data_IF_214221029716
#
_entry.id   IF_214221029716
#
_cell.length_a   1.000
_cell.length_b   1.000
_cell.length_c   1.000
_cell.angle_alpha   90.00
_cell.angle_beta   90.00
_cell.angle_gamma   90.00
#
_symmetry.space_group_name_H-M   'P 1'
#
loop_
_entity.id
_entity.type
_entity.pdbx_description
1 polymer ?
#
# COMPACT_ATOMS: atom_id res chain seq x y z
N UNK A 1 34.21 14.79 -37.86
CA UNK A 1 32.58 14.54 -37.89
C UNK A 1 32.08 15.71 -37.73
N UNK A 2 32.26 16.86 -36.75
CA UNK A 2 31.86 18.00 -36.75
C UNK A 2 31.52 18.71 -37.66
N UNK A 3 32.04 18.78 -39.02
CA UNK A 3 31.84 19.12 -39.92
C UNK A 3 31.04 18.91 -40.85
N UNK A 4 30.77 17.47 -40.61
CA UNK A 4 29.78 16.29 -41.63
C UNK A 4 28.84 15.82 -41.17
N UNK A 5 28.08 16.51 -39.70
CA UNK A 5 26.83 16.42 -39.18
C UNK A 5 26.52 17.42 -38.82
N UNK A 6 25.21 17.79 -38.10
CA UNK A 6 24.62 19.12 -37.43
C UNK A 6 23.96 18.01 -36.19
N UNK A 7 24.88 18.12 -34.80
CA UNK A 7 24.28 17.34 -33.74
C UNK A 7 23.84 18.51 -32.88
N UNK A 8 22.90 17.73 -32.34
CA UNK A 8 21.94 18.18 -31.49
C UNK A 8 21.60 17.91 -30.58
N UNK A 9 21.38 18.55 -29.18
CA UNK A 9 21.35 18.51 -27.98
C UNK A 9 19.46 18.27 -27.95
N UNK A 10 19.06 16.82 -27.33
CA UNK A 10 17.81 16.83 -26.86
C UNK A 10 17.96 16.68 -25.78
N UNK A 11 16.55 16.42 -24.92
CA UNK A 11 16.05 16.08 -23.62
C UNK A 11 14.64 14.92 -23.75
N UNK A 12 15.36 13.74 -22.93
CA UNK A 12 14.84 12.82 -23.43
C UNK A 12 13.25 12.51 -22.84
N UNK A 13 12.48 12.21 -23.36
CA UNK A 13 11.01 11.73 -23.07
C UNK A 13 10.32 10.32 -22.85
N UNK A 14 9.99 9.84 -21.73
CA UNK A 14 9.21 8.83 -21.57
C UNK A 14 7.60 9.05 -21.95
N UNK A 15 6.86 8.26 -22.83
CA UNK A 15 5.35 8.35 -22.68
C UNK A 15 5.31 6.52 -22.98
N UNK A 16 4.23 6.66 -21.50
CA UNK A 16 3.53 5.35 -21.45
C UNK A 16 2.03 5.57 -21.37
N UNK A 17 1.37 4.38 -21.70
CA UNK A 17 0.06 4.64 -21.86
C UNK A 17 -0.45 3.05 -21.25
N UNK A 18 -1.28 3.06 -20.33
CA UNK A 18 -1.60 1.52 -19.92
C UNK A 18 -2.77 1.47 -20.51
N UNK A 19 -3.38 0.33 -21.52
CA UNK A 19 -4.35 -0.07 -21.97
C UNK A 19 -4.23 -1.40 -22.91
N UNK A 20 -5.64 -1.90 -22.11
CA UNK A 20 -6.07 -3.44 -23.00
C UNK A 20 -4.78 -4.11 -21.80
N UNK A 21 -5.11 -4.44 -21.09
CA UNK A 21 -4.05 -5.50 -19.97
C UNK A 21 -2.23 -4.78 -20.40
N UNK A 22 -1.97 -3.73 -20.80
CA UNK A 22 -0.82 -3.79 -21.49
C UNK A 22 -0.45 -2.29 -21.01
N UNK A 23 1.12 -2.10 -20.80
CA UNK A 23 1.69 -1.10 -20.49
C UNK A 23 3.03 -0.84 -21.84
N UNK A 24 2.72 0.02 -22.36
CA UNK A 24 3.01 0.67 -23.68
C UNK A 24 3.94 1.63 -23.56
N UNK A 25 5.62 1.72 -23.90
CA UNK A 25 6.09 2.70 -24.46
C UNK A 25 6.59 3.49 -24.71
N UNK A 26 7.08 4.61 -25.57
CA UNK A 26 7.80 5.34 -26.68
C UNK A 26 8.50 6.04 -25.65
N UNK A 27 9.78 5.73 -26.27
CA UNK A 27 11.26 6.76 -25.32
C UNK A 27 11.04 7.61 -27.04
N UNK A 28 10.96 9.18 -26.64
CA UNK A 28 11.11 9.84 -27.51
C UNK A 28 12.32 11.21 -27.17
N UNK A 29 12.80 11.82 -28.31
CA UNK A 29 13.77 13.13 -27.40
C UNK A 29 13.17 13.86 -28.21
N UNK A 30 13.29 15.52 -27.34
CA UNK A 30 13.12 16.96 -27.91
C UNK A 30 14.44 17.44 -28.08
N UNK A 31 14.53 17.46 -29.42
CA UNK A 31 15.68 18.56 -29.77
C UNK A 31 15.32 19.89 -29.38
N UNK A 32 16.49 20.98 -28.03
CA UNK A 32 16.56 21.71 -27.90
C UNK A 32 16.41 23.20 -29.07
N UNK A 33 17.23 22.96 -29.68
CA UNK A 33 17.63 23.93 -30.89
C UNK A 33 15.98 24.31 -31.97
N UNK A 34 15.50 22.72 -32.58
CA UNK A 34 14.61 23.16 -33.22
C UNK A 34 13.12 22.72 -32.79
N UNK A 35 13.27 22.45 -31.58
CA UNK A 35 12.34 21.08 -31.42
C UNK A 35 11.41 20.37 -31.54
N UNK A 36 12.08 19.67 -32.64
CA UNK A 36 11.48 19.06 -33.30
C UNK A 36 12.00 17.49 -32.16
N UNK A 37 11.28 16.64 -32.41
CA UNK A 37 10.51 15.19 -32.18
C UNK A 37 11.26 14.02 -32.86
N UNK A 38 12.20 13.26 -31.98
CA UNK A 38 12.75 11.81 -32.22
C UNK A 38 12.33 11.06 -31.00
N UNK A 39 12.09 9.81 -32.32
CA UNK A 39 11.69 8.61 -31.70
C UNK A 39 12.86 7.30 -31.71
N UNK A 40 13.05 6.90 -30.65
CA UNK A 40 14.32 5.75 -30.35
C UNK A 40 13.44 4.49 -31.24
N UNK A 41 13.82 3.90 -32.13
CA UNK A 41 13.46 2.65 -32.41
C UNK A 41 14.09 1.53 -32.31
N UNK A 42 14.71 1.24 -30.94
CA UNK A 42 15.77 0.24 -30.59
C UNK A 42 16.96 0.63 -31.51
N UNK A 43 17.53 0.93 -32.19
CA UNK A 43 18.84 0.62 -32.97
C UNK A 43 19.38 2.79 -33.01
N UNK A 44 18.27 3.40 -33.74
CA UNK A 44 18.56 4.66 -33.96
C UNK A 44 17.86 5.50 -33.81
N UNK A 45 17.93 6.74 -33.57
CA UNK A 45 17.02 8.20 -33.53
C UNK A 45 16.19 8.10 -35.13
N UNK A 46 15.51 8.15 -35.04
CA UNK A 46 14.50 8.41 -36.14
C UNK A 46 13.91 9.96 -36.06
N UNK A 47 14.03 10.66 -36.75
CA UNK A 47 13.48 11.86 -36.82
C UNK A 47 11.38 11.95 -37.18
N UNK A 48 11.06 12.24 -36.10
CA UNK A 48 9.95 12.23 -37.05
C UNK A 48 9.42 13.05 -37.93
N UNK A 49 8.23 12.75 -38.93
CA UNK A 49 8.06 13.22 -40.35
C UNK A 49 7.46 14.98 -40.03
N UNK A 50 8.06 16.04 -39.65
CA UNK A 50 7.73 17.40 -40.02
C UNK A 50 7.94 17.78 -41.69
N UNK A 51 6.91 17.29 -42.45
CA UNK A 51 6.77 17.63 -43.61
C UNK A 51 7.44 18.80 -44.63
N UNK A 52 8.85 18.71 -44.17
CA UNK A 52 10.12 20.24 -44.10
C UNK A 52 11.05 18.72 -45.19
N UNK A 53 11.49 20.05 -46.22
CA UNK A 53 12.46 19.27 -47.09
C UNK A 53 13.53 18.19 -46.55
N UNK A 54 13.66 17.35 -47.10
CA UNK A 54 15.21 16.48 -46.45
C UNK A 54 16.16 17.70 -46.01
N UNK A 55 17.05 17.71 -44.94
CA UNK A 55 18.15 18.68 -44.69
C UNK A 55 19.75 18.17 -45.63
N UNK A 56 20.03 19.12 -45.49
CA UNK A 56 21.04 18.92 -46.64
C UNK A 56 22.53 18.41 -45.96
N UNK A 57 22.41 18.34 -44.48
CA UNK A 57 23.46 17.43 -44.10
C UNK A 57 23.03 16.20 -42.92
N UNK A 58 23.44 15.36 -43.02
CA UNK A 58 22.41 14.09 -41.75
C UNK A 58 22.78 15.14 -40.22
N UNK A 59 21.92 14.86 -40.18
CA UNK A 59 21.31 15.32 -38.04
C UNK A 59 21.30 13.79 -37.42
N UNK A 60 22.32 14.54 -35.93
CA UNK A 60 22.30 13.11 -35.14
C UNK A 60 21.89 14.14 -33.68
N UNK A 61 21.66 13.50 -32.90
CA UNK A 61 21.41 13.67 -31.64
C UNK A 61 22.71 13.25 -30.78
N UNK A 62 23.43 13.94 -29.75
CA UNK A 62 24.51 14.09 -28.81
C UNK A 62 23.71 14.60 -27.97
N UNK A 63 23.59 13.61 -27.01
CA UNK A 63 23.41 13.99 -25.63
C UNK A 63 23.72 12.55 -24.43
N UNK A 64 24.35 13.26 -23.61
CA UNK A 64 24.82 11.78 -22.52
C UNK A 64 23.23 10.80 -22.10
N UNK A 65 22.18 12.19 -21.48
CA UNK A 65 20.98 11.98 -20.87
C UNK A 65 20.17 10.96 -22.22
N UNK A 66 20.45 10.92 -23.27
CA UNK A 66 19.80 9.90 -24.53
C UNK A 66 20.60 8.32 -24.13
N UNK A 67 21.62 8.50 -23.93
CA UNK A 67 22.13 7.41 -23.33
C UNK A 67 21.75 6.57 -22.27
N UNK A 68 21.72 7.41 -20.68
CA UNK A 68 21.12 6.87 -19.61
C UNK A 68 19.80 6.69 -19.51
N UNK A 69 19.34 7.07 -20.62
CA UNK A 69 17.50 6.59 -21.11
C UNK A 69 17.51 5.46 -21.78
N UNK A 70 18.20 5.34 -22.70
CA UNK A 70 18.19 3.85 -23.48
C UNK A 70 19.15 2.89 -22.47
N UNK A 71 19.80 3.05 -22.09
CA UNK A 71 20.20 2.20 -20.69
C UNK A 71 19.11 1.88 -19.65
N UNK A 72 18.28 2.74 -18.95
CA UNK A 72 17.29 2.38 -18.48
C UNK A 72 16.34 1.67 -18.79
N UNK A 73 15.82 1.86 -20.11
CA UNK A 73 14.84 1.34 -21.00
C UNK A 73 15.67 -0.40 -21.06
N UNK A 74 16.72 -0.41 -21.50
CA UNK A 74 16.81 -1.68 -21.75
C UNK A 74 16.90 -3.10 -20.30
N UNK A 75 16.64 -2.12 -19.15
CA UNK A 75 17.27 -2.68 -17.07
C UNK A 75 15.68 -3.76 -16.99
N UNK A 76 14.56 -3.59 -17.73
CA UNK A 76 13.47 -4.03 -18.09
C UNK A 76 12.96 -5.25 -19.33
N UNK A 77 12.18 -6.05 -19.05
CA UNK A 77 11.44 -6.96 -19.77
C UNK A 77 10.78 -6.47 -20.67
N UNK A 78 10.98 -5.88 -21.64
CA UNK A 78 9.75 -5.53 -22.87
C UNK A 78 9.89 -6.24 -24.08
N UNK A 79 8.87 -6.48 -24.44
CA UNK A 79 7.87 -6.92 -25.71
C UNK A 79 8.63 -5.59 -26.70
N UNK A 80 8.86 -5.61 -27.96
CA UNK A 80 9.02 -4.88 -29.28
C UNK A 80 8.31 -5.44 -29.79
N UNK A 81 6.70 -5.04 -30.52
CA UNK A 81 6.13 -5.32 -31.30
C UNK A 81 6.37 -5.21 -32.52
N UNK A 82 7.11 -4.03 -32.86
CA UNK A 82 7.27 -2.75 -33.76
C UNK A 82 8.26 -1.73 -33.73
N UNK A 83 9.34 -1.70 -34.24
CA UNK A 83 10.58 -0.54 -33.86
C UNK A 83 10.32 0.83 -33.22
N UNK A 84 10.35 0.72 -32.12
CA UNK A 84 9.51 2.25 -31.17
C UNK A 84 8.75 2.33 -30.56
N UNK A 85 8.25 1.12 -30.13
CA UNK A 85 7.33 0.45 -29.15
C UNK A 85 7.83 -0.47 -28.66
N UNK A 86 8.24 0.01 -27.34
CA UNK A 86 7.80 -1.30 -26.32
C UNK A 86 6.49 -1.59 -25.46
N UNK A 87 6.02 -2.97 -25.45
CA UNK A 87 5.10 -3.42 -24.79
C UNK A 87 5.58 -4.22 -23.15
N UNK A 88 4.95 -3.97 -21.91
CA UNK A 88 4.96 -5.13 -21.08
C UNK A 88 3.23 -5.16 -20.72
N UNK A 89 3.61 -6.45 -20.27
CA UNK A 89 2.17 -6.98 -19.69
C UNK A 89 1.63 -6.23 -18.58
N UNK A 90 0.48 -5.77 -18.20
CA UNK A 90 -0.03 -5.05 -17.23
C UNK A 90 -0.59 -6.16 -16.21
N UNK A 91 0.69 -6.92 -15.58
CA UNK A 91 0.67 -7.84 -14.79
C UNK A 91 0.78 -7.69 -13.48
N UNK A 92 0.62 -7.58 -12.01
CA UNK A 92 1.65 -7.88 -10.52
C UNK A 92 3.53 -7.42 -10.41
N UNK A 93 3.81 -8.91 -11.74
CA UNK A 93 5.34 -9.00 -11.60
C UNK A 93 5.98 -7.54 -12.77
N UNK A 94 5.19 -7.04 -13.36
CA UNK A 94 5.65 -6.70 -14.73
C UNK A 94 5.61 -4.60 -13.91
N UNK A 95 4.46 -4.30 -13.02
CA UNK A 95 4.07 -2.96 -12.20
C UNK A 95 5.69 -3.62 -11.33
N UNK A 96 5.66 -4.35 -10.53
CA UNK A 96 6.83 -4.59 -9.72
C UNK A 96 8.06 -3.91 -9.88
N UNK A 97 8.54 -4.91 -11.21
CA UNK A 97 9.74 -4.85 -11.60
C UNK A 97 9.61 -3.24 -11.99
N UNK A 98 8.99 -2.41 -12.96
CA UNK A 98 9.08 -1.32 -13.10
C UNK A 98 8.91 -0.34 -11.78
N UNK A 99 8.44 -0.64 -10.98
CA UNK A 99 8.53 0.21 -9.45
C UNK A 99 9.67 -0.09 -8.70
N UNK A 100 10.37 -0.84 -9.14
CA UNK A 100 12.04 -1.46 -8.19
C UNK A 100 12.66 -0.48 -9.37
N UNK A 101 12.21 -0.40 -10.50
CA UNK A 101 13.59 0.21 -11.44
C UNK A 101 13.04 1.85 -11.64
N UNK A 102 12.35 2.75 -10.80
CA UNK A 102 11.66 3.81 -10.92
C UNK A 102 12.57 5.03 -10.02
N UNK A 103 13.28 4.34 -8.89
CA UNK A 103 13.80 4.86 -8.15
C UNK A 103 15.32 5.67 -8.94
N UNK A 104 15.50 4.65 -9.69
CA UNK A 104 16.63 5.18 -10.65
C UNK A 104 16.64 5.53 -12.23
N UNK A 105 15.35 6.03 -12.54
CA UNK A 105 15.09 6.63 -13.64
C UNK A 105 16.20 7.62 -13.89
N UNK A 106 16.45 7.78 -15.28
CA UNK A 106 17.42 8.81 -15.87
C UNK A 106 16.76 10.30 -15.69
N UNK A 107 17.30 11.44 -15.75
CA UNK A 107 16.97 12.76 -16.22
C UNK A 107 16.35 12.75 -17.36
N UNK A 108 14.90 12.91 -17.46
CA UNK A 108 13.90 12.76 -18.77
C UNK A 108 12.31 13.72 -18.25
N UNK A 109 11.73 13.86 -19.42
CA UNK A 109 9.94 14.29 -19.03
C UNK A 109 9.59 12.76 -19.19
N UNK A 110 8.78 12.37 -18.21
CA UNK A 110 7.76 11.50 -17.68
C UNK A 110 6.20 11.88 -17.81
N UNK A 111 5.55 11.02 -19.09
CA UNK A 111 4.18 11.32 -19.44
C UNK A 111 3.73 10.05 -19.74
N UNK A 112 2.19 10.21 -19.08
CA UNK A 112 1.64 9.14 -18.81
C UNK A 112 0.25 9.75 -19.47
N UNK A 113 -0.64 8.53 -19.70
CA UNK A 113 -2.37 8.70 -19.38
C UNK A 113 -3.01 8.88 -18.40
N UNK A 114 -4.00 8.90 -17.71
CA UNK A 114 -4.06 8.76 -16.12
C UNK A 114 -4.31 7.83 -15.31
N UNK A 115 -4.22 6.42 -16.19
CA UNK A 115 -3.89 5.75 -15.24
C UNK A 115 -2.42 5.03 -14.60
N UNK A 116 -1.57 5.08 -15.86
CA UNK A 116 0.33 5.51 -15.51
C UNK A 116 0.20 6.60 -14.53
N UNK A 117 0.05 7.95 -14.60
CA UNK A 117 -0.16 9.01 -13.79
C UNK A 117 -0.40 8.45 -12.24
N UNK A 118 -1.37 7.52 -12.22
CA UNK A 118 -1.92 7.46 -10.77
C UNK A 118 -0.77 6.31 -10.05
N UNK A 119 -0.35 5.38 -11.16
CA UNK A 119 -0.09 4.80 -10.40
C UNK A 119 1.79 4.85 -10.02
N UNK A 120 2.67 5.65 -11.33
CA UNK A 120 3.87 5.97 -11.24
C UNK A 120 4.60 7.70 -10.98
N UNK A 121 3.61 8.33 -12.04
CA UNK A 121 3.63 9.86 -11.65
C UNK A 121 3.27 10.49 -10.36
N UNK A 122 2.30 10.39 -10.25
CA UNK A 122 1.42 11.00 -9.00
C UNK A 122 0.80 10.09 -8.64
N UNK A 123 1.81 9.00 -7.89
CA UNK A 123 0.81 7.74 -7.01
C UNK A 123 0.54 8.22 -5.79
N UNK A 124 -0.78 7.71 -5.79
CA UNK A 124 -2.16 7.55 -5.16
C UNK A 124 -1.91 6.48 -4.18
N UNK A 125 -1.32 6.16 -2.95
CA UNK A 125 -1.06 4.90 -2.47
C UNK A 125 -2.56 4.30 -1.37
N UNK A 126 -3.11 3.49 -1.82
CA UNK A 126 -3.97 2.72 -1.08
C UNK A 126 -3.66 2.41 0.61
N UNK A 127 -4.78 2.62 1.82
CA UNK A 127 -4.36 2.68 2.72
C UNK A 127 -5.33 1.91 3.24
N UNK A 128 -5.03 1.00 4.19
CA UNK A 128 -6.48 0.32 5.18
C UNK A 128 -6.32 1.53 6.36
N UNK A 129 -7.81 1.37 6.98
CA UNK A 129 -7.74 2.23 8.49
C UNK A 129 -8.39 1.24 8.75
N UNK A 130 -7.74 0.93 10.05
CA UNK A 130 -8.51 -0.10 11.11
C UNK A 130 -9.63 0.66 11.88
N UNK A 131 -10.51 0.15 12.14
CA UNK A 131 -12.25 1.03 12.84
C UNK A 131 -12.63 -0.44 13.81
N UNK A 132 -12.66 0.53 14.90
CA UNK A 132 -13.58 0.07 16.18
C UNK A 132 -15.06 0.34 15.82
N UNK A 133 -16.17 -0.58 15.70
CA UNK A 133 -17.41 -0.01 15.85
C UNK A 133 -18.09 -0.75 16.51
N UNK A 134 -18.63 -0.32 17.54
CA UNK A 134 -20.19 -1.44 18.63
C UNK A 134 -19.12 -1.80 19.12
N UNK A 135 -19.32 -2.34 20.36
CA UNK A 135 -19.21 -2.87 21.84
C UNK A 135 -20.12 -3.80 21.93
N UNK A 136 -20.04 -4.72 22.92
CA UNK A 136 -20.79 -5.12 23.74
C UNK A 136 -20.05 -5.51 25.11
N UNK A 137 -20.62 -6.03 26.19
CA UNK A 137 -20.36 -6.04 27.36
C UNK A 137 -19.03 -6.88 27.39
N UNK A 138 -18.79 -7.76 26.41
CA UNK A 138 -17.80 -8.52 26.34
C UNK A 138 -17.34 -8.61 25.09
N UNK A 139 -17.04 -8.17 23.91
CA UNK A 139 -16.77 -8.08 22.07
C UNK A 139 -16.55 -6.34 21.90
N UNK A 140 -15.88 -6.31 20.71
CA UNK A 140 -15.58 -5.31 20.23
C UNK A 140 -16.08 -6.03 18.83
N UNK A 141 -16.18 -4.72 18.04
CA UNK A 141 -16.63 -5.24 16.56
C UNK A 141 -15.35 -4.27 15.66
N UNK A 142 -14.80 -5.15 15.09
CA UNK A 142 -12.96 -4.55 14.53
C UNK A 142 -13.18 -5.11 12.73
N UNK A 143 -12.89 -3.58 12.08
CA UNK A 143 -12.71 -4.09 10.76
C UNK A 143 -11.78 -3.22 9.93
N UNK A 144 -11.47 -3.43 8.84
CA UNK A 144 -10.52 -2.58 8.13
C UNK A 144 -11.50 -1.67 6.52
N UNK A 145 -10.96 -1.06 6.78
CA UNK A 145 -11.74 0.26 5.80
C UNK A 145 -10.77 0.37 4.44
N UNK A 146 -11.12 1.06 3.41
CA UNK A 146 -10.36 1.57 2.33
C UNK A 146 -10.52 2.51 1.93
N UNK A 147 -10.21 3.78 2.25
CA UNK A 147 -10.60 4.65 1.16
C UNK A 147 -9.51 5.61 0.88
N UNK A 148 -9.86 6.34 -0.65
CA UNK A 148 -9.43 7.10 -1.09
C UNK A 148 -10.32 7.86 -1.87
N UNK A 149 -9.84 9.83 -1.79
CA UNK A 149 -10.48 10.24 -2.24
C UNK A 149 -10.49 9.99 -3.91
N UNK A 150 -11.72 9.80 -4.75
CA UNK A 150 -12.00 9.69 -5.94
C UNK A 150 -11.75 8.11 -6.71
N UNK A 151 -12.14 7.46 -5.62
CA UNK A 151 -11.97 5.72 -6.00
C UNK A 151 -13.67 5.65 -5.47
N UNK A 152 -14.53 5.11 -6.13
CA UNK A 152 -15.71 4.18 -5.62
C UNK A 152 -15.32 2.66 -5.26
N UNK A 153 -15.22 1.96 -4.31
CA UNK A 153 -14.84 1.11 -3.97
C UNK A 153 -15.92 0.10 -3.91
N UNK A 154 -15.93 -1.06 -4.95
CA UNK A 154 -17.33 -2.01 -4.42
C UNK A 154 -17.09 -3.10 -3.39
N UNK A 155 -18.08 -4.33 -3.19
CA UNK A 155 -17.61 -4.78 -2.50
C UNK A 155 -16.67 -6.16 -3.03
N UNK A 156 -17.00 -6.06 -4.19
CA UNK A 156 -15.82 -6.99 -4.95
C UNK A 156 -14.21 -6.45 -4.54
N UNK A 157 -14.14 -5.30 -5.03
CA UNK A 157 -12.61 -4.72 -4.99
C UNK A 157 -12.56 -4.58 -3.27
N UNK A 158 -12.74 -4.58 -2.05
CA UNK A 158 -12.52 -4.74 -0.93
C UNK A 158 -12.53 -6.21 -0.62
N UNK A 159 -12.90 -7.61 -1.13
CA UNK A 159 -12.83 -8.88 -0.87
C UNK A 159 -11.30 -9.14 -1.92
N UNK A 160 -11.04 -8.36 -2.78
CA UNK A 160 -9.60 -8.63 -3.63
C UNK A 160 -8.51 -7.74 -2.90
N UNK A 161 -8.70 -6.63 -2.23
CA UNK A 161 -7.70 -5.80 -1.36
C UNK A 161 -7.66 -6.56 0.08
N UNK A 162 -8.40 -7.40 0.47
CA UNK A 162 -8.25 -7.85 1.90
C UNK A 162 -7.08 -9.32 1.77
N UNK A 163 -7.46 -10.05 0.14
CA UNK A 163 -6.59 -10.78 -0.04
C UNK A 163 -5.05 -10.41 -0.52
N UNK A 164 -5.09 -9.11 -0.90
CA UNK A 164 -3.98 -8.77 -2.01
C UNK A 164 -2.55 -8.86 -1.06
N UNK A 165 -1.47 -8.85 -1.83
CA UNK A 165 0.08 -9.44 -1.94
C UNK A 165 0.55 -8.54 -2.43
N UNK A 166 1.77 -8.02 -2.74
CA UNK A 166 2.30 -6.74 -3.09
C UNK A 166 1.92 -5.16 -3.44
N UNK A 167 2.61 -4.98 -4.10
CA UNK A 167 2.42 -2.75 -4.20
C UNK A 167 1.29 -3.01 -5.20
N UNK A 168 1.29 -3.99 -6.20
CA UNK A 168 -0.20 -3.72 -7.15
C UNK A 168 -0.90 -4.22 -6.97
N UNK A 169 -2.61 -3.93 -7.36
CA UNK A 169 -3.73 -4.69 -7.64
C UNK A 169 -4.20 -4.30 -8.45
N UNK A 170 -5.42 -5.46 -9.37
CA UNK A 170 -5.81 -5.23 -10.28
C UNK A 170 -7.52 -4.96 -9.37
N UNK A 171 -8.33 -4.38 -9.06
CA UNK A 171 -9.51 -4.35 -8.81
C UNK A 171 -10.54 -4.49 -9.55
N UNK A 172 -11.56 -5.17 -9.63
CA UNK A 172 -12.43 -5.90 -10.82
C UNK A 172 -12.83 -4.05 -11.25
N UNK A 173 -13.36 -3.28 -10.32
CA UNK A 173 -14.36 -2.35 -11.00
C UNK A 173 -13.41 -0.55 -10.82
N UNK A 174 -12.35 -0.96 -10.13
CA UNK A 174 -11.68 0.31 -9.92
C UNK A 174 -10.13 0.15 -10.97
N UNK A 175 -10.03 -1.15 -11.15
CA UNK A 175 -8.54 -1.07 -12.16
C UNK A 175 -7.50 -0.75 -10.94
N UNK A 176 -6.24 -0.99 -11.61
CA UNK A 176 -5.21 -0.89 -11.10
C UNK A 176 -4.81 0.34 -9.51
N UNK A 177 -4.51 -0.21 -8.33
CA UNK A 177 -4.33 0.74 -7.64
C UNK A 177 -2.66 0.34 -6.99
N UNK A 178 -2.67 1.20 -6.40
CA UNK A 178 -1.04 1.32 -5.68
C UNK A 178 -1.10 0.93 -4.32
N UNK A 179 -0.87 -0.08 -3.37
CA UNK A 179 -1.15 0.11 -1.69
C UNK A 179 0.32 0.39 -1.60
N UNK A 180 0.05 0.85 -0.35
CA UNK A 180 0.95 1.20 0.81
C UNK A 180 1.38 0.06 1.71
N UNK A 181 2.10 -0.72 1.57
CA UNK A 181 2.45 -2.02 2.00
C UNK A 181 3.18 -1.81 2.92
N UNK A 182 3.56 -0.78 3.52
CA UNK A 182 4.20 -0.78 4.97
C UNK A 182 2.51 -0.44 5.93
N UNK A 183 1.76 0.41 5.43
CA UNK A 183 0.76 0.35 6.00
C UNK A 183 -0.05 -0.90 6.25
N UNK A 184 -0.45 -1.67 5.23
CA UNK A 184 -0.85 -2.92 4.84
C UNK A 184 -0.08 -4.22 6.06
N UNK A 185 0.73 -3.68 6.30
CA UNK A 185 1.57 -5.15 7.04
C UNK A 185 1.48 -4.39 8.39
N UNK A 186 1.43 -3.31 9.00
CA UNK A 186 0.78 -2.61 9.99
C UNK A 186 0.13 -2.98 10.57
N UNK A 187 -1.31 -2.70 9.41
CA UNK A 187 -2.64 -2.83 9.56
C UNK A 187 -2.86 -4.68 9.79
N UNK A 188 -2.18 -5.09 9.08
CA UNK A 188 -2.30 -7.20 9.34
C UNK A 188 -1.92 -7.32 10.64
N UNK A 189 -0.61 -7.19 10.70
CA UNK A 189 -0.33 -7.55 12.35
C UNK A 189 -0.97 -6.71 13.56
N UNK A 190 -1.48 -5.55 13.46
CA UNK A 190 -2.23 -5.42 14.67
C UNK A 190 -4.04 -6.14 14.71
N UNK A 191 -4.44 -6.36 13.46
CA UNK A 191 -5.50 -7.35 13.38
C UNK A 191 -5.26 -8.99 14.04
N UNK A 192 -4.05 -9.08 13.33
CA UNK A 192 -3.34 -10.13 14.19
C UNK A 192 -3.08 -10.51 15.46
N UNK A 193 -2.60 -9.71 15.81
CA UNK A 193 -2.80 -9.15 17.63
C UNK A 193 -3.94 -9.59 18.08
N UNK A 194 -5.03 -9.28 17.30
CA UNK A 194 -6.29 -9.31 17.93
C UNK A 194 -6.60 -10.94 17.93
N UNK A 195 -6.24 -11.32 17.14
CA UNK A 195 -6.67 -13.03 16.47
C UNK A 195 -7.69 -12.95 15.72
N UNK A 196 -7.42 -12.01 14.59
CA UNK A 196 -8.29 -11.71 13.33
C UNK A 196 -7.49 -12.18 11.95
N UNK A 197 -7.48 -12.70 11.53
CA UNK A 197 -7.19 -12.99 10.08
C UNK A 197 -7.51 -11.98 8.78
N UNK A 198 -6.59 -11.55 8.58
CA UNK A 198 -6.74 -10.26 7.48
C UNK A 198 -7.15 -9.24 7.74
N UNK A 199 -7.30 -8.36 6.21
CA UNK A 199 -8.31 -6.67 6.39
C UNK A 199 -9.35 -6.62 6.00
N UNK A 200 -10.28 -7.39 6.64
CA UNK A 200 -11.81 -7.21 6.31
C UNK A 200 -12.60 -6.09 5.91
N UNK A 201 -13.52 -5.83 5.15
CA UNK A 201 -14.25 -4.83 5.27
C UNK A 201 -15.66 -5.24 6.42
N UNK A 202 -15.43 -6.60 6.46
CA UNK A 202 -16.85 -7.37 7.49
C UNK A 202 -16.60 -7.05 8.69
N UNK A 203 -17.52 -6.53 9.30
CA UNK A 203 -17.23 -6.32 10.71
C UNK A 203 -16.67 -7.58 11.20
N UNK A 204 -15.52 -7.98 12.11
CA UNK A 204 -15.35 -9.11 12.97
C UNK A 204 -15.43 -9.38 14.58
N UNK A 205 -16.04 -9.93 15.44
CA UNK A 205 -16.03 -9.99 16.88
C UNK A 205 -15.23 -10.50 17.26
N UNK A 206 -14.42 -9.60 18.23
CA UNK A 206 -12.59 -10.00 18.83
C UNK A 206 -13.49 -9.89 20.56
N UNK A 207 -13.42 -11.21 21.46
CA UNK A 207 -13.60 -10.63 22.37
C UNK A 207 -12.27 -9.93 23.62
N UNK A 208 -12.96 -8.67 24.69
CA UNK A 208 -12.20 -8.07 25.22
C UNK A 208 -10.95 -8.52 25.61
N UNK A 209 -10.88 -10.04 25.87
CA UNK A 209 -9.61 -10.10 26.56
C UNK A 209 -8.38 -10.49 25.48
N UNK A 210 -8.60 -10.44 24.24
CA UNK A 210 -8.12 -10.60 23.23
C UNK A 210 -7.22 -8.65 23.04
N UNK A 211 -8.58 -7.75 23.23
CA UNK A 211 -8.20 -6.24 23.02
C UNK A 211 -7.31 -6.02 24.08
N UNK A 212 -7.58 -6.96 25.52
CA UNK A 212 -6.64 -6.40 26.52
C UNK A 212 -5.45 -6.67 26.44
N UNK A 213 -4.54 -7.46 26.09
CA UNK A 213 -3.56 -8.23 25.56
C UNK A 213 -2.57 -7.16 24.60
N UNK A 214 -3.27 -5.75 24.10
CA UNK A 214 -2.57 -4.82 23.22
C UNK A 214 -2.26 -3.88 24.36
N UNK A 215 -0.98 -3.53 23.96
CA UNK A 215 -0.66 -2.03 24.36
C UNK A 215 -0.60 -1.06 24.32
N UNK A 216 -0.84 0.34 24.62
CA UNK A 216 -1.67 1.60 24.23
C UNK A 216 -0.92 1.76 22.50
N UNK A 217 0.46 1.16 22.13
CA UNK A 217 1.14 1.60 20.75
C UNK A 217 -0.02 0.29 19.66
N UNK A 218 -0.52 -0.60 20.06
CA UNK A 218 -1.44 -1.14 19.64
C UNK A 218 -2.81 -0.69 19.26
N UNK A 219 -3.25 0.02 20.56
CA UNK A 219 -4.77 0.56 20.15
C UNK A 219 -4.53 1.54 19.22
N UNK A 220 -3.26 2.11 19.40
CA UNK A 220 -3.37 4.02 18.32
C UNK A 220 -3.57 3.31 17.28
N UNK A 221 -3.03 2.11 16.93
CA UNK A 221 -3.19 2.24 15.12
C UNK A 221 -4.73 1.97 15.08
N UNK A 222 -6.26 1.83 15.24
CA UNK A 222 -7.31 1.77 15.35
C UNK A 222 -7.93 3.09 15.68
N UNK A 223 -8.52 3.65 15.01
CA UNK A 223 -9.56 4.77 14.72
C UNK A 223 -10.16 4.42 16.03
N UNK A 224 -10.13 5.36 17.01
CA UNK A 224 -11.02 5.80 18.12
C UNK A 224 -12.37 5.76 17.75
N UNK A 225 -13.18 5.37 18.49
CA UNK A 225 -14.76 5.01 19.00
C UNK A 225 -15.00 5.91 20.05
N UNK A 226 -16.04 6.69 20.16
CA UNK A 226 -16.12 6.50 21.48
C UNK A 226 -16.43 5.77 22.78
N UNK A 227 -16.60 4.60 22.11
CA UNK A 227 -16.61 3.69 23.03
C UNK A 227 -15.51 3.21 23.48
N UNK A 228 -14.39 2.91 22.23
CA UNK A 228 -12.99 2.75 22.67
C UNK A 228 -12.43 3.35 23.68
N UNK A 229 -12.40 4.93 23.39
CA UNK A 229 -12.53 6.12 24.42
C UNK A 229 -12.80 5.50 26.40
N UNK A 230 -14.03 4.84 25.61
CA UNK A 230 -14.84 4.70 27.21
C UNK A 230 -13.69 3.78 27.73
N UNK A 231 -14.02 2.41 26.97
CA UNK A 231 -13.12 1.49 27.32
C UNK A 231 -11.65 1.53 27.96
N UNK A 232 -11.25 2.69 27.12
CA UNK A 232 -9.37 3.27 27.27
C UNK A 232 -10.10 3.74 29.46
N UNK A 233 -10.89 4.73 29.84
CA UNK A 233 -11.38 5.16 30.58
C UNK A 233 -11.22 4.07 31.64
N UNK A 234 -12.10 3.12 31.41
CA UNK A 234 -12.33 1.94 32.37
C UNK A 234 -11.29 0.95 32.80
N UNK A 235 -10.60 0.94 31.39
CA UNK A 235 -8.54 0.44 31.65
C UNK A 235 -7.83 1.61 32.62
N UNK A 236 -7.93 2.22 32.42
CA UNK A 236 -7.43 3.35 33.33
C UNK A 236 -7.82 3.74 34.91
N UNK A 237 -9.13 3.62 34.64
CA UNK A 237 -9.48 3.76 36.18
C UNK A 237 -9.55 2.49 36.61
N UNK A 238 -8.79 1.36 35.96
CA UNK A 238 -8.63 0.28 37.01
C UNK A 238 -7.70 -0.06 38.32
N UNK A 239 -7.73 0.29 39.38
CA UNK A 239 -7.45 0.93 40.67
C UNK A 239 -6.68 -0.78 41.19
N UNK A 240 -7.39 -1.83 40.69
CA UNK A 240 -6.61 -3.63 40.93
C UNK A 240 -7.96 -3.89 41.27
N UNK A 241 -7.63 -4.90 41.75
CA UNK A 241 -9.08 -6.36 42.14
C UNK A 241 -9.62 -5.70 43.77
N UNK A 242 -10.69 -4.93 43.62
CA UNK A 242 -11.51 -4.80 45.10
C UNK A 242 -11.51 -5.91 46.04
N UNK A 243 -10.89 -5.86 47.00
CA UNK A 243 -11.06 -6.82 48.07
C UNK A 243 -12.73 -7.36 48.38
N UNK A 244 -12.88 -8.64 48.19
CA UNK A 244 -14.14 -9.13 48.20
C UNK A 244 -14.36 -9.70 49.40
N UNK A 245 -15.54 -9.82 50.48
CA UNK A 245 -15.89 -10.08 51.35
C UNK A 245 -15.79 -11.70 51.36
N UNK A 246 -15.43 -12.30 52.12
CA UNK A 246 -15.76 -13.80 52.26
C UNK A 246 -17.21 -14.49 52.71
N UNK A 247 -17.68 -15.19 51.88
CA UNK A 247 -19.31 -15.69 52.65
C UNK A 247 -18.93 -16.08 53.98
N UNK A 248 -20.23 -15.93 54.54
CA UNK A 248 -20.57 -15.95 55.77
C UNK A 248 -20.79 -17.75 56.05
N UNK A 249 -20.14 -18.74 55.41
CA UNK A 249 -20.18 -19.89 55.26
C UNK A 249 -18.55 -20.39 55.14
N UNK A 250 -17.53 -19.80 54.77
CA UNK A 250 -16.16 -20.17 55.50
C UNK A 250 -15.78 -19.28 56.56
N UNK A 251 -15.72 -20.69 56.98
CA UNK A 251 -14.88 -21.11 58.54
C UNK A 251 -13.22 -21.44 58.85
N UNK A 252 -12.92 -20.58 57.77
CA UNK A 252 -11.54 -20.34 57.37
C UNK A 252 -10.72 -19.27 58.17
N UNK A 253 -9.35 -19.01 58.27
CA UNK A 253 -8.82 -17.99 58.53
C UNK A 253 -7.80 -17.86 57.02
N UNK A 254 -8.21 -16.97 56.01
CA UNK A 254 -7.20 -16.90 55.03
C UNK A 254 -6.22 -16.35 55.00
N UNK A 255 -4.86 -17.03 54.28
CA UNK A 255 -3.63 -16.38 54.02
C UNK A 255 -4.45 -14.81 53.41
N UNK A 256 -3.39 -13.39 53.82
CA UNK A 256 -3.46 -12.58 52.53
C UNK A 256 -3.32 -12.82 51.28
N UNK A 257 -2.35 -13.51 50.34
CA UNK A 257 -2.47 -14.11 48.89
C UNK A 257 -3.78 -14.62 48.97
N UNK A 258 -4.51 -15.39 49.38
CA UNK A 258 -5.85 -16.56 49.18
C UNK A 258 -6.75 -15.55 49.21
N UNK A 259 -6.86 -14.24 50.27
CA UNK A 259 -7.80 -13.52 49.98
C UNK A 259 -7.88 -12.35 48.57
N UNK A 260 -6.54 -12.35 48.25
CA UNK A 260 -6.36 -11.81 46.47
C UNK A 260 -6.93 -12.70 45.69
N UNK A 261 -6.60 -13.98 45.94
CA UNK A 261 -6.67 -14.66 45.25
C UNK A 261 -7.90 -15.08 45.05
N UNK A 262 -8.89 -15.16 45.76
CA UNK A 262 -10.24 -15.03 46.31
C UNK A 262 -10.95 -13.94 45.44
N UNK A 263 -10.65 -12.96 46.17
CA UNK A 263 -11.07 -11.35 45.25
C UNK A 263 -11.21 -11.20 43.57
N UNK A 264 -9.66 -12.08 42.97
CA UNK A 264 -9.60 -12.22 41.84
C UNK A 264 -10.46 -13.20 40.54
N UNK A 265 -10.72 -14.04 41.85
CA UNK A 265 -11.51 -15.13 41.49
C UNK A 265 -13.06 -14.62 41.16
N UNK A 266 -12.96 -13.69 42.08
CA UNK A 266 -14.65 -13.37 42.03
C UNK A 266 -14.56 -12.10 41.35
N UNK A 267 -13.67 -11.14 40.94
CA UNK A 267 -13.51 -10.40 39.69
C UNK A 267 -13.59 -10.76 38.13
N UNK A 268 -12.97 -12.04 38.00
CA UNK A 268 -13.36 -12.31 36.68
C UNK A 268 -14.83 -13.00 36.89
N UNK A 269 -15.12 -13.68 37.17
CA UNK A 269 -16.17 -14.15 37.69
C UNK A 269 -17.46 -13.17 37.42
N UNK A 270 -17.42 -11.69 38.16
CA UNK A 270 -18.42 -10.72 37.26
C UNK A 270 -17.85 -10.46 36.16
N UNK A 271 -16.99 -10.13 35.38
CA UNK A 271 -16.77 -10.14 34.44
C UNK A 271 -16.97 -11.67 33.01
N UNK A 272 -17.23 -12.71 33.86
CA UNK A 272 -17.71 -13.97 32.91
C UNK A 272 -16.53 -14.07 32.36
N UNK A 273 -15.39 -13.85 33.00
CA UNK A 273 -13.95 -14.21 32.58
C UNK A 273 -13.66 -15.73 33.13
N UNK A 274 -12.59 -16.69 32.36
CA UNK A 274 -12.37 -17.79 32.84
C UNK A 274 -11.17 -17.56 33.35
N UNK A 275 -10.33 -18.63 34.35
CA UNK A 275 -9.63 -18.32 35.24
C UNK A 275 -8.75 -19.56 35.26
N UNK A 276 -7.26 -19.82 35.40
CA UNK A 276 -6.65 -20.78 35.56
C UNK A 276 -5.83 -20.53 37.15
N UNK A 277 -6.82 -21.45 38.75
CA UNK A 277 -5.43 -21.28 39.64
C UNK A 277 -4.63 -22.38 39.88
N UNK A 278 -3.23 -21.63 39.30
CA UNK A 278 -2.04 -22.59 39.58
C UNK A 278 -1.86 -22.25 40.87
N UNK A 279 -1.88 -23.71 41.74
CA UNK A 279 -1.13 -23.54 43.05
C UNK A 279 0.01 -24.68 42.75
N UNK A 280 1.49 -24.24 43.36
CA UNK A 280 1.97 -25.08 43.75
C UNK A 280 1.89 -25.50 45.09
#
# INVERSE_FOLDING_TARGET
WEQLCKTHEATPRFVFEMANDTVRLKLLAKSESDKSLWQWNGHEWVRGNSGKLKPNKPEVLDDERLEAAIGWLKRLDWFTPEPGLWVGDSNPLFLESLHAAWPDKPEAEYLGDTEFKRLFLQPKRLKPKLVVRGSGIDWLSVSAEWEEEGLNLTERDLQQLAAASGNFVNLPDAGWVQLDQKAVQEAQEAMADLGVDGLSSVEQKVGLEQAAHLDEDGLAKFVPSSELEQLRGRLDEFEGVETTELPDGVCAELRPYQVEGFSFLCHLAKFKLGGILADD
#
